data_IF_090039283185
#
_entry.id   IF_090039283185
#
_cell.length_a   1.000
_cell.length_b   1.000
_cell.length_c   1.000
_cell.angle_alpha   90.00
_cell.angle_beta   90.00
_cell.angle_gamma   90.00
#
_symmetry.space_group_name_H-M   'P 1'
#
loop_
_entity.id
_entity.type
_entity.pdbx_description
1 polymer ?
#
# COMPACT_ATOMS: atom_id res chain seq x y z
N UNK A 1 0.98 -12.46 12.41
CA UNK A 1 1.83 -11.49 12.98
C UNK A 1 1.61 -10.59 12.12
N UNK A 2 0.71 -9.24 12.06
CA UNK A 2 1.10 -8.48 11.09
C UNK A 2 1.99 -7.38 11.63
N UNK A 3 3.01 -6.76 10.14
CA UNK A 3 3.71 -5.98 10.10
C UNK A 3 3.00 -4.77 9.93
N UNK A 4 2.54 -3.50 10.28
CA UNK A 4 2.43 -2.57 9.62
C UNK A 4 3.40 -1.16 9.69
N UNK A 5 4.02 -1.01 8.66
CA UNK A 5 5.12 0.40 8.69
C UNK A 5 4.00 1.65 8.32
N UNK A 6 4.35 2.82 9.18
CA UNK A 6 3.39 4.11 9.15
C UNK A 6 3.97 5.02 8.29
N UNK A 7 4.11 5.81 7.13
CA UNK A 7 5.15 7.02 7.47
C UNK A 7 3.70 8.37 7.03
N UNK A 8 4.09 8.78 7.54
CA UNK A 8 3.37 10.39 7.58
C UNK A 8 4.02 11.37 7.22
N UNK A 9 3.54 12.22 6.45
CA UNK A 9 4.60 13.78 6.18
C UNK A 9 4.51 14.59 7.43
N UNK A 10 5.70 15.26 8.14
CA UNK A 10 5.27 15.88 8.83
C UNK A 10 4.36 17.12 9.35
N UNK A 11 3.74 17.16 7.65
CA UNK A 11 2.80 18.55 7.61
C UNK A 11 0.98 17.64 8.59
N UNK A 12 1.21 16.08 8.15
CA UNK A 12 -0.17 15.91 8.45
C UNK A 12 -0.07 14.75 10.27
N UNK A 13 1.22 14.38 10.20
CA UNK A 13 1.72 13.60 11.37
C UNK A 13 0.64 13.98 12.69
N UNK A 14 0.12 15.75 12.65
CA UNK A 14 -0.60 16.27 14.22
C UNK A 14 -2.23 15.84 14.11
N UNK A 15 -2.36 15.64 12.48
CA UNK A 15 -4.23 15.56 12.27
C UNK A 15 -4.31 14.10 12.32
N UNK A 16 -3.53 12.95 12.45
CA UNK A 16 -4.29 11.76 12.07
C UNK A 16 -3.49 11.03 13.07
N UNK A 17 -5.00 9.61 14.22
CA UNK A 17 -4.43 8.93 14.60
C UNK A 17 -3.43 7.73 14.56
N UNK A 18 -2.85 7.61 14.12
CA UNK A 18 -1.69 6.35 13.92
C UNK A 18 -2.25 4.80 14.53
N UNK A 19 -2.81 5.38 15.79
CA UNK A 19 -3.14 3.92 16.63
C UNK A 19 -4.27 3.20 15.82
N UNK A 20 -5.35 4.09 15.84
CA UNK A 20 -7.32 4.23 15.02
C UNK A 20 -6.13 3.61 13.74
N UNK A 21 -5.49 4.30 13.50
CA UNK A 21 -5.59 3.73 11.83
C UNK A 21 -4.87 2.45 11.80
N UNK A 22 -3.53 1.71 12.16
CA UNK A 22 -3.35 0.48 12.70
C UNK A 22 -4.26 -0.28 13.00
N UNK A 23 -5.24 -0.07 13.79
CA UNK A 23 -6.15 -0.95 14.71
C UNK A 23 -6.66 -1.27 13.08
N UNK A 24 -7.80 -0.49 12.53
CA UNK A 24 -8.49 -0.08 10.94
C UNK A 24 -7.73 -1.58 10.57
N UNK A 25 -6.03 -1.33 10.33
CA UNK A 25 -5.44 -2.32 9.06
C UNK A 25 -5.40 -3.84 9.62
N UNK A 26 -4.89 -3.87 11.15
CA UNK A 26 -4.95 -5.19 11.90
C UNK A 26 -6.41 -6.01 11.53
N UNK A 27 -7.23 -4.91 11.80
CA UNK A 27 -8.92 -5.22 12.00
C UNK A 27 -9.36 -6.06 10.46
N UNK A 28 -8.99 -4.98 9.54
CA UNK A 28 -9.62 -5.34 8.31
C UNK A 28 -8.66 -6.80 7.80
N UNK A 29 -7.26 -7.13 8.10
CA UNK A 29 -6.83 -8.01 7.98
C UNK A 29 -7.32 -9.39 8.75
N UNK A 30 -7.58 -9.31 9.73
CA UNK A 30 -8.06 -10.13 10.84
C UNK A 30 -9.44 -11.33 10.29
N UNK A 31 -10.10 -9.78 9.71
CA UNK A 31 -11.87 -10.22 9.01
C UNK A 31 -11.66 -11.00 7.83
N UNK A 32 -10.40 -10.69 7.02
CA UNK A 32 -9.62 -11.46 6.00
C UNK A 32 -9.17 -12.82 6.05
N UNK A 33 -8.99 -13.08 7.21
CA UNK A 33 -8.20 -14.27 7.86
C UNK A 33 -6.63 -14.27 7.69
N UNK A 34 -6.41 -13.22 7.22
CA UNK A 34 -4.88 -13.54 7.20
C UNK A 34 -3.93 -13.03 8.27
N UNK A 35 -3.96 -14.11 8.63
CA UNK A 35 -3.13 -14.17 10.36
C UNK A 35 -1.45 -13.33 10.22
N UNK A 36 -0.86 -13.57 8.61
CA UNK A 36 0.36 -13.21 8.39
C UNK A 36 0.61 -12.14 7.59
N UNK A 37 0.60 -10.73 7.57
CA UNK A 37 1.09 -9.86 6.35
C UNK A 37 1.85 -8.70 7.10
N UNK A 38 2.86 -7.86 5.88
CA UNK A 38 3.76 -6.72 6.14
C UNK A 38 2.31 -5.73 5.31
N UNK A 39 2.21 -4.87 5.47
CA UNK A 39 1.66 -3.42 4.92
C UNK A 39 2.37 -2.19 5.24
N UNK A 40 2.86 -1.36 4.28
CA UNK A 40 3.05 0.40 4.37
C UNK A 40 1.84 0.91 4.10
N UNK A 41 1.60 1.70 5.07
CA UNK A 41 0.98 2.65 4.53
C UNK A 41 1.68 4.29 4.73
N UNK A 42 1.32 4.54 3.37
CA UNK A 42 2.09 6.00 2.76
C UNK A 42 1.07 7.54 3.07
N UNK A 43 1.27 8.42 4.07
CA UNK A 43 -0.25 9.30 4.26
C UNK A 43 1.12 10.92 3.78
N UNK A 44 -0.08 11.25 2.54
CA UNK A 44 1.12 11.97 1.77
C UNK A 44 0.03 13.26 1.32
N UNK A 45 0.62 14.64 0.23
CA UNK A 45 -0.12 15.08 -0.07
C UNK A 45 -0.72 14.91 -1.41
N UNK A 46 -1.92 15.76 -2.23
CA UNK A 46 -2.46 15.39 -3.56
C UNK A 46 -1.31 15.30 -4.60
N UNK A 47 -0.42 16.25 -4.62
CA UNK A 47 0.71 16.68 -5.90
C UNK A 47 1.45 15.21 -5.76
N UNK A 48 1.83 14.01 -4.65
CA UNK A 48 2.43 13.16 -4.82
C UNK A 48 1.56 12.38 -5.18
N UNK A 49 0.63 11.72 -4.64
CA UNK A 49 -0.89 11.10 -5.07
C UNK A 49 -0.96 11.19 -6.86
N UNK A 50 -0.82 12.53 -7.05
CA UNK A 50 -1.19 12.57 -8.24
C UNK A 50 -0.12 12.48 -9.91
N UNK A 51 1.14 12.78 -8.89
CA UNK A 51 2.65 12.75 -9.61
C UNK A 51 2.51 11.09 -10.15
N UNK A 52 2.18 10.02 -9.16
CA UNK A 52 2.34 8.96 -8.70
C UNK A 52 0.85 8.22 -9.52
N UNK A 53 0.05 8.69 -9.75
CA UNK A 53 -1.10 8.43 -10.26
C UNK A 53 -0.65 7.96 -12.12
N UNK A 54 -0.09 9.53 -12.55
CA UNK A 54 0.00 9.09 -13.37
C UNK A 54 1.50 8.79 -14.19
N UNK A 55 2.04 8.63 -13.67
CA UNK A 55 3.68 7.69 -13.63
C UNK A 55 2.98 6.17 -13.94
N UNK A 56 2.19 5.76 -12.84
CA UNK A 56 2.00 4.53 -12.66
C UNK A 56 0.99 3.61 -13.29
N UNK A 57 -0.11 4.53 -13.50
CA UNK A 57 -1.49 4.35 -13.89
C UNK A 57 -2.00 4.68 -15.50
N UNK A 58 -0.84 5.88 -15.73
CA UNK A 58 -1.27 7.06 -16.85
C UNK A 58 -2.74 7.66 -16.92
N UNK A 59 -3.41 7.54 -15.15
CA UNK A 59 -4.25 8.82 -15.12
C UNK A 59 -4.26 9.84 -14.45
N UNK A 60 -3.85 10.97 -15.40
CA UNK A 60 -3.74 11.97 -15.08
C UNK A 60 -5.11 12.96 -14.09
N UNK A 61 -5.77 12.26 -13.00
CA UNK A 61 -6.57 12.86 -12.16
C UNK A 61 -5.76 12.40 -10.46
N UNK A 62 -6.86 12.81 -9.56
CA UNK A 62 -6.64 13.01 -8.63
C UNK A 62 -7.56 11.89 -7.80
N UNK A 63 -7.03 11.32 -6.72
CA UNK A 63 -7.21 9.89 -6.27
C UNK A 63 -7.07 10.29 -4.68
N UNK A 64 -8.03 9.76 -3.30
CA UNK A 64 -7.81 9.22 -2.44
C UNK A 64 -6.54 8.04 -1.85
N UNK A 65 -6.61 7.13 -2.58
CA UNK A 65 -5.70 6.16 -2.86
C UNK A 65 -5.03 5.36 -3.50
N UNK A 66 -3.70 5.05 -3.72
CA UNK A 66 -2.83 4.19 -4.91
C UNK A 66 -2.67 2.98 -3.69
N UNK A 67 -2.84 1.82 -4.49
CA UNK A 67 -2.26 0.11 -3.89
C UNK A 67 -1.44 -0.04 -4.66
N UNK A 68 -0.12 -0.63 -4.30
CA UNK A 68 0.50 -1.05 -5.27
C UNK A 68 1.15 -2.43 -4.33
N UNK A 69 0.52 -3.40 -5.22
CA UNK A 69 1.12 -5.08 -4.71
C UNK A 69 2.26 -5.25 -4.56
N UNK A 70 2.73 -6.04 -3.44
CA UNK A 70 3.91 -6.94 -3.96
C UNK A 70 3.81 -7.61 -4.94
N UNK A 71 4.39 -7.32 -6.21
CA UNK A 71 4.09 -8.33 -7.46
C UNK A 71 4.75 -9.66 -7.28
N UNK A 72 5.65 -9.94 -6.46
CA UNK A 72 6.27 -11.13 -6.22
C UNK A 72 5.38 -12.17 -5.24
N UNK A 73 4.02 -11.84 -5.07
CA UNK A 73 3.23 -13.14 -4.83
C UNK A 73 3.42 -13.72 -6.64
N UNK A 74 3.86 -14.64 -6.18
CA UNK A 74 4.73 -15.90 -7.42
C UNK A 74 3.01 -16.26 -8.33
N UNK A 75 3.31 -16.19 -9.86
CA UNK A 75 2.43 -16.93 -9.98
C UNK A 75 0.71 -16.98 -10.74
N UNK A 76 0.06 -15.67 -10.53
CA UNK A 76 -1.35 -15.45 -10.70
C UNK A 76 -1.49 -14.53 -12.37
N UNK A 77 -2.03 -15.12 -13.45
CA UNK A 77 -2.30 -14.50 -14.80
C UNK A 77 -2.78 -13.53 -14.74
N UNK A 78 -2.64 -12.30 -15.11
CA UNK A 78 -3.31 -11.38 -15.39
C UNK A 78 -2.18 -10.22 -16.53
N UNK A 79 -2.84 -11.15 -18.17
CA UNK A 79 -2.53 -10.41 -19.23
C UNK A 79 -1.96 -8.88 -19.43
N UNK A 80 -0.91 -8.74 -19.30
CA UNK A 80 -0.07 -7.69 -19.31
C UNK A 80 1.51 -7.29 -19.39
N UNK A 81 2.51 -8.38 -19.22
CA UNK A 81 3.16 -8.18 -18.57
C UNK A 81 4.31 -8.27 -19.82
N UNK A 82 4.59 -7.21 -20.48
CA UNK A 82 5.71 -6.92 -21.30
C UNK A 82 7.20 -8.04 -20.50
N UNK A 83 7.58 -8.89 -21.33
CA UNK A 83 8.25 -10.04 -20.64
C UNK A 83 9.50 -9.24 -19.55
N UNK A 84 9.49 -8.85 -18.64
CA UNK A 84 10.63 -8.57 -17.62
C UNK A 84 11.24 -10.07 -17.85
N UNK A 85 12.77 -10.14 -18.30
CA UNK A 85 13.48 -10.98 -18.39
C UNK A 85 13.86 -11.21 -17.10
N UNK A 86 13.37 -13.09 -16.14
CA UNK A 86 13.13 -13.29 -15.06
C UNK A 86 14.31 -13.00 -14.50
N UNK A 87 14.22 -11.94 -13.45
CA UNK A 87 14.86 -11.62 -12.12
C UNK A 87 15.96 -12.66 -11.81
N UNK A 88 17.28 -12.66 -12.15
CA UNK A 88 18.23 -13.90 -11.23
C UNK A 88 16.74 -14.43 -9.87
N UNK A 89 16.77 -15.37 -9.90
CA UNK A 89 16.09 -16.04 -8.92
C UNK A 89 16.92 -16.09 -7.97
N UNK A 90 17.31 -15.29 -7.13
CA UNK A 90 17.46 -15.10 -5.92
C UNK A 90 16.68 -16.03 -5.12
N UNK A 91 17.72 -17.18 -4.72
CA UNK A 91 17.25 -18.51 -3.82
C UNK A 91 16.99 -17.74 -2.22
N UNK A 92 16.35 -17.16 -2.51
CA UNK A 92 16.10 -16.79 -0.44
C UNK A 92 16.34 -17.78 0.66
N UNK A 93 16.89 -17.21 1.56
CA UNK A 93 17.15 -18.23 2.41
C UNK A 93 15.35 -18.42 3.06
N UNK A 94 14.75 -19.79 3.45
CA UNK A 94 13.50 -19.81 3.58
C UNK A 94 12.54 -18.61 4.48
N UNK A 95 13.35 -18.08 5.91
CA UNK A 95 13.09 -17.12 6.54
C UNK A 95 12.84 -16.11 5.96
N UNK A 96 13.90 -15.29 5.07
CA UNK A 96 13.19 -14.51 3.77
C UNK A 96 12.29 -14.30 3.22
N UNK A 97 12.00 -15.31 2.16
CA UNK A 97 10.97 -15.63 1.26
C UNK A 97 9.93 -15.97 2.13
N UNK A 98 9.12 -16.10 3.67
CA UNK A 98 8.48 -16.43 3.89
C UNK A 98 8.16 -14.71 4.37
N UNK A 99 8.92 -13.77 4.93
CA UNK A 99 8.57 -12.89 5.04
C UNK A 99 8.65 -11.71 3.87
N UNK A 100 9.04 -12.26 2.83
CA UNK A 100 8.49 -11.63 1.14
C UNK A 100 7.31 -11.78 0.99
N UNK A 101 6.55 -13.04 1.15
CA UNK A 101 5.38 -13.58 0.78
C UNK A 101 4.23 -13.11 2.03
N UNK A 102 4.90 -12.78 2.79
CA UNK A 102 3.71 -12.26 3.79
C UNK A 102 3.62 -10.52 3.64
N UNK A 103 4.36 -10.08 2.94
CA UNK A 103 4.49 -8.32 2.55
C UNK A 103 3.44 -8.09 1.11
N UNK A 104 2.74 -7.56 1.87
CA UNK A 104 0.86 -7.41 0.88
C UNK A 104 1.06 -6.13 -0.30
N UNK A 105 1.93 -5.07 0.17
CA UNK A 105 2.87 -3.87 -0.63
C UNK A 105 2.16 -2.52 0.10
N UNK A 106 2.34 -1.44 -0.46
CA UNK A 106 2.38 -0.39 -0.70
C UNK A 106 0.56 0.07 -0.57
N UNK A 107 0.44 0.85 0.44
CA UNK A 107 -0.56 2.16 0.28
C UNK A 107 -0.38 3.52 0.24
N UNK A 108 -1.05 4.31 -0.76
CA UNK A 108 -0.49 5.27 -0.34
C UNK A 108 -1.80 6.40 -0.59
N UNK A 109 -1.57 7.13 0.36
CA UNK A 109 -3.11 8.14 0.66
C UNK A 109 -2.77 9.37 0.29
N UNK A 110 -4.07 10.25 -0.21
CA UNK A 110 -3.87 11.68 -0.05
C UNK A 110 -4.79 11.58 1.46
N UNK A 111 -4.27 12.73 2.29
CA UNK A 111 -4.91 13.18 3.75
C UNK A 111 -5.55 14.26 2.54
N UNK A 112 -5.34 14.71 2.47
CA UNK A 112 -6.05 16.61 1.99
C UNK A 112 -7.40 15.74 1.01
N UNK A 113 -7.20 15.14 -0.06
CA UNK A 113 -7.97 14.53 -0.72
C UNK A 113 -9.25 14.10 0.06
N UNK A 114 -8.84 12.92 0.82
CA UNK A 114 -9.67 11.89 1.82
C UNK A 114 -10.52 12.81 2.92
N UNK A 115 -9.53 13.95 3.75
CA UNK A 115 -10.29 14.77 4.07
C UNK A 115 -11.86 15.55 3.53
N UNK A 116 -11.39 16.54 2.19
CA UNK A 116 -12.34 16.96 1.41
C UNK A 116 -13.11 15.93 1.21
N UNK A 117 -12.98 14.82 0.84
CA UNK A 117 -14.43 13.77 0.51
C UNK A 117 -14.87 12.98 1.86
N UNK A 118 -14.42 12.86 2.86
CA UNK A 118 -15.10 12.66 4.48
C UNK A 118 -16.14 14.13 4.10
N UNK A 119 -15.81 14.95 4.07
CA UNK A 119 -16.94 16.46 4.69
C UNK A 119 -18.07 15.87 3.84
N UNK A 120 -18.02 15.59 2.50
CA UNK A 120 -18.19 15.55 1.28
C UNK A 120 -19.46 14.91 1.57
N UNK A 121 -19.28 13.35 2.00
CA UNK A 121 -20.16 12.05 2.31
C UNK A 121 -20.71 12.16 3.86
N UNK A 122 -20.13 12.47 4.80
CA UNK A 122 -21.13 13.05 5.95
C UNK A 122 -20.67 11.80 6.52
#
# INVERSE_FOLDING_TARGET
MVEIDLQIDDEFAGNIDEEALCAAVRETLHQQGVERAGVTLVITDDATVHELNRTFRDVDGPTDILSFPNQERVGANDGDAASLPSAPQLILPPELLEAQNSYLGDLIISFPYTQRQAIALG
#
